data_IF_548658271234
#
_entry.id   IF_548658271234
#
_cell.length_a   1.000
_cell.length_b   1.000
_cell.length_c   1.000
_cell.angle_alpha   90.00
_cell.angle_beta   90.00
_cell.angle_gamma   90.00
#
_symmetry.space_group_name_H-M   'P 1'
#
loop_
_entity.id
_entity.type
_entity.pdbx_description
1 polymer ?
#
# COMPACT_ATOMS: atom_id res chain seq x y z
N UNK A 1 -6.63 39.23 5.62
CA UNK A 1 -5.55 38.76 4.54
C UNK A 1 -4.07 37.90 5.41
N UNK A 2 -5.08 36.96 6.14
CA UNK A 2 -4.09 36.40 7.08
C UNK A 2 -3.81 35.19 6.84
N UNK A 3 -2.49 34.81 6.48
CA UNK A 3 -1.57 33.54 6.44
C UNK A 3 -1.39 32.48 7.64
N UNK A 4 -2.18 31.85 7.65
CA UNK A 4 -2.29 30.93 9.08
C UNK A 4 -1.07 30.13 8.80
N UNK A 5 0.19 29.95 9.51
CA UNK A 5 0.88 28.68 9.16
C UNK A 5 0.55 27.62 10.15
N UNK A 6 -0.01 26.57 9.07
CA UNK A 6 0.46 25.45 9.54
C UNK A 6 1.50 24.29 9.05
N UNK A 7 1.84 23.57 9.79
CA UNK A 7 3.40 22.80 9.54
C UNK A 7 3.74 22.41 8.65
N UNK A 8 4.85 22.50 7.93
CA UNK A 8 5.37 22.50 6.32
C UNK A 8 5.04 20.98 6.14
N UNK A 9 3.53 21.29 5.19
CA UNK A 9 4.10 20.42 3.81
C UNK A 9 3.38 20.98 2.69
N UNK A 10 4.13 21.01 1.86
CA UNK A 10 4.44 21.97 0.64
C UNK A 10 3.44 21.25 -0.51
N UNK A 11 2.31 21.60 -0.14
CA UNK A 11 1.22 20.77 -1.06
C UNK A 11 1.36 21.66 -2.26
N UNK A 12 1.72 21.52 -3.60
CA UNK A 12 1.66 22.15 -4.80
C UNK A 12 0.06 21.84 -5.46
N UNK A 13 -0.81 22.56 -4.51
CA UNK A 13 -2.29 22.61 -4.97
C UNK A 13 -1.87 23.39 -6.68
N UNK A 14 -1.84 23.02 -7.71
CA UNK A 14 -2.64 23.17 -8.87
C UNK A 14 -3.80 23.14 -9.17
N UNK A 15 -4.83 24.58 -9.33
CA UNK A 15 -5.90 24.17 -9.62
C UNK A 15 -6.25 23.06 -10.55
N UNK A 16 -6.69 22.29 -10.26
CA UNK A 16 -7.23 20.65 -10.80
C UNK A 16 -8.93 20.65 -10.45
N UNK A 17 -9.50 20.78 -11.11
CA UNK A 17 -11.08 19.86 -11.31
C UNK A 17 -11.16 18.77 -11.15
N UNK A 18 -11.10 18.51 -9.61
CA UNK A 18 -11.47 17.31 -9.32
C UNK A 18 -12.48 16.39 -10.19
N UNK A 19 -11.74 15.65 -10.90
CA UNK A 19 -12.76 14.78 -12.03
C UNK A 19 -12.92 13.47 -11.23
N UNK A 20 -14.82 13.28 -10.65
CA UNK A 20 -14.88 12.70 -9.55
C UNK A 20 -15.04 10.92 -10.36
N UNK A 21 -14.90 11.22 -11.56
CA UNK A 21 -14.75 9.69 -12.44
C UNK A 21 -13.97 9.12 -12.22
N UNK A 22 -12.40 9.65 -12.08
CA UNK A 22 -10.92 8.74 -12.05
C UNK A 22 -11.21 8.21 -10.60
N UNK A 23 -10.60 7.12 -10.58
CA UNK A 23 -10.00 6.25 -9.61
C UNK A 23 -8.65 6.87 -9.21
N UNK A 24 -8.58 6.79 -7.87
CA UNK A 24 -7.56 7.45 -6.99
C UNK A 24 -6.27 6.38 -6.38
N UNK A 25 -5.34 6.71 -6.82
CA UNK A 25 -4.26 5.16 -6.36
C UNK A 25 -3.37 6.57 -5.86
N UNK A 26 -3.26 5.77 -4.63
CA UNK A 26 -2.09 6.25 -3.27
C UNK A 26 -0.79 5.42 -3.88
N UNK A 27 0.17 5.94 -4.38
CA UNK A 27 1.55 5.04 -4.10
C UNK A 27 2.43 5.56 -2.50
N UNK A 28 2.99 4.57 -2.02
CA UNK A 28 3.53 4.63 -0.91
C UNK A 28 5.30 3.90 -1.05
N UNK A 29 6.42 4.76 -1.08
CA UNK A 29 7.57 4.45 -1.06
C UNK A 29 8.06 3.25 -0.53
N UNK A 30 9.35 2.63 -0.21
CA UNK A 30 10.02 1.96 0.25
C UNK A 30 11.18 2.51 0.99
N UNK A 31 11.47 2.20 1.81
CA UNK A 31 12.60 2.56 3.16
C UNK A 31 14.12 3.30 1.93
N UNK A 32 14.01 4.52 2.41
CA UNK A 32 14.89 5.58 2.09
C UNK A 32 14.34 6.04 0.63
N UNK A 33 13.29 5.52 0.22
CA UNK A 33 12.39 6.46 -1.09
C UNK A 33 11.87 7.93 -0.65
N UNK A 34 11.41 8.12 -1.53
CA UNK A 34 10.50 9.43 -2.06
C UNK A 34 9.13 9.35 -2.71
N UNK A 35 8.39 10.34 -2.35
CA UNK A 35 7.13 10.49 -2.61
C UNK A 35 6.73 10.48 -4.22
N UNK A 36 7.89 11.34 -5.15
CA UNK A 36 7.99 10.88 -6.48
C UNK A 36 9.65 10.55 -6.97
N UNK A 37 9.67 9.49 -6.26
CA UNK A 37 10.93 8.77 -6.46
C UNK A 37 10.50 8.03 -8.03
N UNK A 38 11.37 6.78 -7.53
CA UNK A 38 12.00 5.84 -9.38
C UNK A 38 10.37 4.97 -9.55
N UNK A 39 10.11 4.41 -8.24
CA UNK A 39 9.12 3.64 -8.16
C UNK A 39 7.69 4.53 -8.45
N UNK A 40 7.28 5.84 -7.82
CA UNK A 40 6.35 6.49 -8.41
C UNK A 40 6.22 6.73 -9.62
N UNK A 41 7.68 7.00 -10.77
CA UNK A 41 7.57 7.38 -11.89
C UNK A 41 7.12 5.88 -12.83
N UNK A 42 7.40 4.96 -12.53
CA UNK A 42 7.32 3.54 -12.95
C UNK A 42 6.10 3.59 -12.95
N UNK A 43 4.97 3.34 -12.39
CA UNK A 43 3.57 3.18 -11.58
C UNK A 43 3.10 4.36 -12.40
N UNK A 44 3.47 5.51 -12.68
CA UNK A 44 2.52 6.80 -12.82
C UNK A 44 2.82 6.55 -14.53
N UNK A 45 3.77 5.89 -15.23
CA UNK A 45 3.97 5.76 -16.44
C UNK A 45 2.76 4.25 -17.18
N UNK A 46 3.02 3.79 -16.02
CA UNK A 46 2.18 1.94 -16.19
C UNK A 46 0.76 2.14 -16.21
N UNK A 47 -0.08 3.60 -15.65
CA UNK A 47 -1.02 3.41 -15.18
C UNK A 47 -1.90 3.65 -16.14
N UNK A 48 -3.33 3.31 -16.26
CA UNK A 48 -4.24 3.11 -17.34
C UNK A 48 -5.15 4.48 -16.94
N UNK A 49 -5.38 4.85 -18.30
CA UNK A 49 -5.92 5.90 -18.39
C UNK A 49 -7.65 5.44 -17.29
N UNK A 50 -8.12 6.76 -16.99
CA UNK A 50 -9.27 6.85 -15.75
C UNK A 50 -8.81 6.69 -14.50
N UNK A 51 -7.44 6.72 -14.52
CA UNK A 51 -6.56 6.55 -12.77
C UNK A 51 -5.79 7.67 -12.76
N UNK A 52 -6.01 8.70 -11.50
CA UNK A 52 -4.92 9.59 -10.85
C UNK A 52 -3.89 9.26 -9.92
N UNK A 53 -2.77 9.02 -10.18
CA UNK A 53 -1.98 8.83 -9.06
C UNK A 53 -1.30 9.95 -8.53
N UNK A 54 -1.33 9.52 -6.88
CA UNK A 54 -0.96 10.04 -5.94
C UNK A 54 -0.04 9.56 -4.84
N UNK A 55 1.13 10.24 -4.42
CA UNK A 55 2.01 9.75 -3.18
C UNK A 55 2.42 10.90 -1.94
N UNK A 56 2.84 10.14 -1.23
CA UNK A 56 2.97 11.04 -0.13
C UNK A 56 4.57 10.19 0.63
N UNK A 57 5.40 11.36 1.10
CA UNK A 57 5.95 11.16 2.10
C UNK A 57 5.50 11.04 3.30
N UNK A 58 6.19 9.93 4.17
CA UNK A 58 5.95 9.44 5.30
C UNK A 58 7.11 9.14 6.49
N UNK A 59 6.84 9.62 7.57
CA UNK A 59 7.66 9.52 8.48
C UNK A 59 8.22 7.50 8.82
N UNK A 60 9.13 7.16 8.07
CA UNK A 60 9.59 5.86 8.15
C UNK A 60 10.25 5.32 9.35
N UNK A 61 10.69 6.37 10.35
CA UNK A 61 11.24 6.29 11.28
C UNK A 61 9.96 5.60 12.32
N UNK A 62 9.19 5.74 12.46
CA UNK A 62 7.66 5.20 12.79
C UNK A 62 6.63 4.86 12.44
N UNK A 63 6.36 3.40 12.82
CA UNK A 63 5.38 2.45 12.08
C UNK A 63 4.00 3.04 12.01
N UNK A 64 3.41 3.72 13.15
CA UNK A 64 2.27 4.01 13.91
C UNK A 64 1.89 5.35 13.23
N UNK A 65 3.27 6.63 13.25
CA UNK A 65 2.99 7.96 12.74
C UNK A 65 2.79 7.71 10.83
N UNK A 66 3.58 6.97 10.44
CA UNK A 66 3.43 6.64 9.00
C UNK A 66 2.52 5.84 8.77
N UNK A 67 1.52 4.86 9.56
CA UNK A 67 0.41 4.54 8.89
C UNK A 67 -0.76 5.84 9.50
N UNK A 68 -0.58 6.26 10.62
CA UNK A 68 -1.83 7.36 10.71
C UNK A 68 -1.80 8.41 9.79
N UNK A 69 -0.40 9.49 9.15
CA UNK A 69 -0.20 9.93 7.92
C UNK A 69 -1.22 9.34 6.54
N UNK A 70 -1.16 8.20 6.06
CA UNK A 70 -1.39 7.50 5.11
C UNK A 70 -2.59 7.45 5.37
N UNK A 71 -2.82 7.30 6.73
CA UNK A 71 -4.55 6.82 6.41
C UNK A 71 -5.73 8.34 6.18
N UNK A 72 -4.82 9.33 7.04
CA UNK A 72 -5.55 10.86 6.70
C UNK A 72 -5.11 11.40 5.60
N UNK A 73 -3.92 10.73 4.72
CA UNK A 73 -4.19 11.39 3.21
C UNK A 73 -5.34 10.18 2.73
N UNK A 74 -5.07 9.26 2.24
CA UNK A 74 -6.60 8.24 2.49
C UNK A 74 -7.91 8.79 2.19
N UNK A 75 -8.53 9.68 3.38
CA UNK A 75 -9.46 9.96 3.68
C UNK A 75 -9.85 11.52 3.22
N UNK A 76 -9.06 12.46 3.46
CA UNK A 76 -8.92 13.65 2.34
C UNK A 76 -8.93 13.66 1.14
N UNK A 77 -8.19 13.05 0.68
CA UNK A 77 -8.08 12.54 -1.02
C UNK A 77 -9.09 11.12 -1.52
N UNK A 78 -9.81 10.78 -1.03
CA UNK A 78 -11.10 9.79 -1.14
C UNK A 78 -9.60 8.79 -2.15
N UNK A 79 -8.73 7.65 -1.82
CA UNK A 79 -8.29 7.13 -2.56
C UNK A 79 -8.86 5.96 -2.41
N UNK A 80 -8.73 4.91 -3.67
CA UNK A 80 -9.37 3.95 -3.95
C UNK A 80 -8.58 3.05 -3.52
N UNK A 81 -7.37 3.46 -4.24
CA UNK A 81 -6.66 1.93 -4.27
C UNK A 81 -5.32 2.53 -3.44
N UNK A 82 -4.14 1.88 -2.67
CA UNK A 82 -3.33 1.96 -2.13
C UNK A 82 -2.23 0.85 -2.64
N UNK A 83 -1.00 1.49 -3.13
CA UNK A 83 -0.01 0.91 -4.08
C UNK A 83 1.60 0.93 -3.07
N UNK A 84 2.14 -0.05 -2.37
CA UNK A 84 3.00 0.01 -1.33
C UNK A 84 4.22 -1.37 -2.09
N UNK A 85 5.41 -0.40 -2.06
CA UNK A 85 6.60 -1.47 -2.24
C UNK A 85 7.57 -1.58 -1.04
N UNK A 86 8.25 -2.38 -1.02
CA UNK A 86 9.20 -2.67 -0.16
C UNK A 86 8.72 -2.44 1.54
N UNK A 87 9.26 -1.61 2.18
CA UNK A 87 9.00 -1.14 3.54
C UNK A 87 7.26 -0.30 3.40
N UNK A 88 6.95 0.40 2.36
CA UNK A 88 5.82 0.75 2.25
C UNK A 88 5.04 -0.03 1.76
N UNK A 89 5.27 -1.44 1.14
CA UNK A 89 4.50 -2.10 1.05
C UNK A 89 4.04 -2.82 2.49
N UNK A 90 4.76 -3.35 3.49
CA UNK A 90 4.49 -3.72 4.70
C UNK A 90 3.42 -3.19 5.57
N UNK A 91 3.70 -0.99 5.13
CA UNK A 91 2.81 -0.07 5.93
C UNK A 91 1.76 -0.67 5.33
N UNK A 92 1.57 -0.54 3.79
CA UNK A 92 0.08 -0.89 3.40
C UNK A 92 -0.60 -2.07 3.29
N UNK A 93 -0.30 -3.16 4.55
CA UNK A 93 -0.68 -4.30 4.19
C UNK A 93 -1.16 -3.81 6.06
N UNK A 94 -0.98 -2.96 6.70
CA UNK A 94 -1.62 -2.20 8.18
C UNK A 94 -2.79 -1.64 8.12
N UNK A 95 -3.06 -1.14 6.53
CA UNK A 95 -3.88 -0.33 6.04
C UNK A 95 -4.97 -1.38 5.83
N UNK A 96 -6.42 -1.65 6.68
CA UNK A 96 -7.51 -2.61 6.12
C UNK A 96 -8.60 -1.71 5.98
N UNK A 97 -9.74 -2.36 5.09
CA UNK A 97 -10.58 -1.80 4.82
C UNK A 97 -10.65 -1.11 3.20
N UNK A 98 -9.48 -1.07 2.66
CA UNK A 98 -9.50 -0.77 1.91
C UNK A 98 -8.49 -1.67 0.49
N UNK A 99 -9.14 -1.12 -0.96
CA UNK A 99 -8.37 -2.15 -1.83
C UNK A 99 -6.62 -1.72 -1.83
N UNK A 100 -5.86 -3.22 -2.25
CA UNK A 100 -3.74 -2.67 -1.54
C UNK A 100 -3.40 -3.73 -2.73
N UNK A 101 -2.45 -3.06 -3.39
CA UNK A 101 -1.45 -3.47 -4.15
C UNK A 101 -0.61 -3.81 -2.63
N UNK A 102 0.72 -4.78 -2.84
CA UNK A 102 1.78 -4.70 -2.52
C UNK A 102 2.68 -5.34 -3.37
N UNK A 103 3.88 -4.71 -3.55
CA UNK A 103 5.23 -4.39 -3.98
C UNK A 103 6.72 -5.34 -3.05
N UNK A 104 7.08 -6.17 -3.92
CA UNK A 104 7.75 -6.96 -2.78
C UNK A 104 8.00 -6.73 -1.44
N UNK A 105 6.94 -6.86 -0.35
CA UNK A 105 7.21 -6.16 0.52
C UNK A 105 7.88 -6.91 1.08
N UNK A 106 8.27 -5.79 2.15
CA UNK A 106 8.92 -6.04 3.15
C UNK A 106 8.38 -6.74 4.91
N UNK A 107 8.33 -8.00 4.46
CA UNK A 107 7.57 -8.74 5.67
C UNK A 107 7.66 -8.50 6.73
N UNK A 108 8.97 -8.02 7.27
CA UNK A 108 9.92 -8.46 8.82
C UNK A 108 10.47 -7.45 8.39
N UNK A 109 9.94 -5.84 8.53
CA UNK A 109 11.18 -4.68 8.47
C UNK A 109 11.86 -5.17 9.60
N UNK A 110 12.00 -5.49 10.90
CA UNK A 110 12.89 -5.53 12.33
C UNK A 110 14.51 -6.50 11.75
N UNK A 111 14.23 -7.89 11.19
CA UNK A 111 14.99 -8.45 10.49
C UNK A 111 15.73 -8.03 9.14
N UNK A 112 14.84 -7.13 8.47
CA UNK A 112 15.08 -7.40 7.11
C UNK A 112 15.96 -5.45 6.92
N UNK A 113 15.74 -4.58 7.33
CA UNK A 113 16.21 -3.52 7.53
C UNK A 113 17.84 -3.44 8.12
N UNK A 114 17.50 -4.36 8.95
CA UNK A 114 19.39 -4.28 10.37
C UNK A 114 20.54 -5.40 9.16
N UNK A 115 20.02 -5.73 8.08
CA UNK A 115 21.09 -6.28 7.12
C UNK A 115 21.29 -5.05 5.85
N UNK A 116 20.25 -3.89 6.26
CA UNK A 116 20.73 -2.64 4.92
C UNK A 116 21.46 -1.25 5.51
N UNK A 117 21.48 -1.43 7.07
CA UNK A 117 21.97 0.39 7.88
C UNK A 117 22.97 -0.79 8.33
N UNK A 118 23.24 0.64 9.41
CA UNK A 118 24.18 0.11 10.15
C UNK A 118 23.17 0.39 11.28
N UNK A 119 23.25 -0.30 12.26
CA UNK A 119 22.28 -0.51 13.58
C UNK A 119 23.13 0.59 14.65
N UNK A 120 22.26 1.79 15.20
CA UNK A 120 22.14 2.76 15.86
C UNK A 120 21.06 2.65 16.42
N UNK A 121 21.33 3.65 17.32
CA UNK A 121 20.39 4.15 18.88
C UNK A 121 18.90 3.89 18.39
N UNK A 122 18.76 5.33 16.91
CA UNK A 122 18.03 5.80 16.23
C UNK A 122 17.42 4.61 15.34
N UNK A 123 18.10 3.46 14.58
CA UNK A 123 17.62 2.77 13.85
C UNK A 123 16.61 1.47 14.66
N UNK A 124 17.57 1.32 16.01
CA UNK A 124 16.61 0.28 17.22
C UNK A 124 15.24 0.94 17.75
N UNK A 125 15.64 2.25 18.01
CA UNK A 125 14.08 2.66 18.05
C UNK A 125 12.91 2.82 16.74
N UNK A 126 13.30 3.03 15.61
CA UNK A 126 12.65 2.71 14.45
C UNK A 126 12.05 1.51 14.13
N UNK A 127 12.76 0.33 14.21
CA UNK A 127 12.37 -1.21 13.95
C UNK A 127 11.21 -1.11 15.34
N UNK A 128 11.37 -0.83 16.54
CA UNK A 128 10.78 -1.32 17.24
C UNK A 128 9.25 -1.00 17.39
N UNK A 129 8.99 -0.12 16.57
CA UNK A 129 8.16 0.68 15.87
C UNK A 129 6.93 -0.38 15.03
N UNK A 130 7.97 -1.44 14.07
CA UNK A 130 7.48 -2.02 13.35
C UNK A 130 6.93 -3.14 13.71
N UNK A 131 7.48 -3.64 15.22
CA UNK A 131 7.21 -5.10 15.63
C UNK A 131 5.90 -5.29 15.78
N UNK A 132 4.85 -4.30 16.90
CA UNK A 132 3.83 -4.75 16.62
C UNK A 132 3.01 -5.02 15.75
N UNK A 133 3.30 -4.23 14.44
CA UNK A 133 2.59 -4.47 13.16
C UNK A 133 2.32 -5.91 12.19
N UNK A 134 3.68 -6.74 12.98
CA UNK A 134 3.65 -7.65 11.86
C UNK A 134 2.65 -8.84 13.02
N UNK A 135 2.71 -9.04 14.22
CA UNK A 135 1.64 -9.67 15.24
C UNK A 135 -0.20 -8.89 14.80
N UNK A 136 -0.32 -8.13 14.03
CA UNK A 136 -1.22 -6.84 13.72
C UNK A 136 -1.88 -7.57 12.59
N UNK A 137 -1.05 -7.75 11.51
CA UNK A 137 -1.32 -8.30 9.91
C UNK A 137 -2.19 -9.58 10.10
N UNK A 138 -1.38 -10.51 10.94
CA UNK A 138 -1.09 -11.48 11.36
C UNK A 138 -2.77 -11.74 11.65
N UNK A 139 -3.65 -11.13 12.61
CA UNK A 139 -4.86 -11.07 13.38
C UNK A 139 -5.55 -10.37 12.44
N UNK A 140 -5.30 -9.51 11.64
CA UNK A 140 -6.51 -8.38 10.91
C UNK A 140 -6.91 -9.66 9.76
N UNK A 141 -5.89 -10.58 9.08
CA UNK A 141 -7.01 -11.43 7.97
C UNK A 141 -7.46 -11.94 8.31
N UNK A 142 -8.96 -11.84 7.51
CA UNK A 142 -9.98 -12.08 7.40
C UNK A 142 -10.48 -12.43 5.92
N UNK A 143 -11.40 -13.01 5.64
CA UNK A 143 -11.85 -13.33 4.53
C UNK A 143 -11.84 -11.97 3.71
N UNK A 144 -12.46 -11.07 4.04
CA UNK A 144 -12.96 -9.45 3.63
C UNK A 144 -11.11 -9.14 2.98
N UNK A 145 -10.45 -8.68 4.47
CA UNK A 145 -9.14 -9.01 3.92
C UNK A 145 -8.37 -8.99 2.75
N UNK A 146 -8.52 -10.67 2.88
CA UNK A 146 -7.72 -11.80 1.95
C UNK A 146 -8.27 -11.06 0.58
N UNK A 147 -9.58 -10.68 -0.06
CA UNK A 147 -10.29 -10.34 -1.04
C UNK A 147 -9.74 -8.94 -1.55
N UNK A 148 -9.22 -8.19 -0.62
CA UNK A 148 -8.64 -6.55 -1.30
C UNK A 148 -7.27 -6.62 -1.38
N UNK A 149 -6.39 -7.39 -0.80
CA UNK A 149 -4.84 -7.64 -0.89
C UNK A 149 -4.50 -8.07 -2.58
N UNK A 150 -3.64 -7.65 -2.63
CA UNK A 150 -2.91 -8.03 -3.89
C UNK A 150 -1.45 -8.45 -3.93
N UNK A 151 -0.48 -8.88 -4.21
CA UNK A 151 0.89 -9.50 -4.14
C UNK A 151 1.64 -9.04 -5.63
N UNK A 152 2.66 -8.82 -5.49
CA UNK A 152 3.24 -8.51 -6.80
C UNK A 152 4.82 -8.85 -6.74
N UNK A 153 5.24 -10.12 -7.01
CA UNK A 153 6.63 -10.34 -6.55
C UNK A 153 7.78 -10.14 -7.92
N UNK A 154 8.50 -10.04 -7.12
CA UNK A 154 9.97 -9.83 -8.57
C UNK A 154 10.68 -10.80 -9.13
N UNK A 155 10.61 -11.37 -9.99
CA UNK A 155 10.87 -12.89 -10.21
C UNK A 155 12.63 -12.93 -10.34
N UNK A 156 13.02 -11.62 -10.02
CA UNK A 156 14.26 -11.36 -9.82
C UNK A 156 15.00 -10.48 -8.67
N UNK A 157 13.47 -10.71 -7.52
CA UNK A 157 13.83 -10.13 -6.65
C UNK A 157 14.92 -10.46 -5.32
N UNK A 158 16.34 -9.96 -5.63
CA UNK A 158 17.61 -10.48 -5.11
C UNK A 158 17.36 -10.22 -3.45
N UNK A 159 16.48 -9.30 -2.85
CA UNK A 159 16.88 -9.33 -1.44
C UNK A 159 15.37 -10.45 -0.51
N UNK A 160 14.52 -10.50 -1.36
CA UNK A 160 12.98 -11.24 -0.73
C UNK A 160 12.82 -12.39 -1.26
N UNK A 161 13.17 -12.62 -2.36
CA UNK A 161 12.44 -13.45 -2.99
C UNK A 161 11.39 -14.59 -2.27
N UNK A 162 12.17 -15.92 -1.73
CA UNK A 162 11.30 -17.14 -1.85
C UNK A 162 10.64 -16.98 -0.61
N UNK A 163 11.04 -16.70 0.45
CA UNK A 163 10.68 -16.50 1.90
C UNK A 163 9.22 -15.62 2.14
N UNK A 164 9.50 -14.76 1.32
CA UNK A 164 8.07 -13.62 1.15
C UNK A 164 7.03 -14.08 0.50
N UNK A 165 7.43 -15.02 -0.84
CA UNK A 165 6.05 -15.36 -1.56
C UNK A 165 5.15 -16.10 -0.33
N UNK A 166 6.19 -17.15 0.31
CA UNK A 166 6.08 -18.21 1.15
C UNK A 166 5.28 -17.44 2.11
N UNK A 167 5.54 -16.79 3.09
CA UNK A 167 5.15 -16.34 4.43
C UNK A 167 3.79 -15.29 4.00
N UNK A 168 3.87 -15.15 2.38
CA UNK A 168 2.45 -13.67 2.01
C UNK A 168 1.63 -14.90 1.97
N UNK A 169 1.48 -15.98 1.01
CA UNK A 169 0.37 -17.10 0.42
C UNK A 169 0.29 -17.37 1.54
N UNK A 170 0.71 -17.73 2.98
CA UNK A 170 0.00 -18.29 3.97
C UNK A 170 -1.41 -17.38 4.84
N UNK A 171 -0.93 -16.12 4.09
CA UNK A 171 -2.48 -15.00 4.92
C UNK A 171 -3.25 -14.80 3.40
N UNK A 172 -2.64 -14.24 2.71
CA UNK A 172 -3.00 -14.08 1.54
C UNK A 172 -2.76 -14.29 0.09
N UNK A 173 -4.33 -14.78 -0.51
CA UNK A 173 -4.00 -16.05 -1.64
C UNK A 173 -4.24 -15.56 -2.97
N UNK A 174 -4.08 -14.41 -3.27
CA UNK A 174 -4.32 -12.91 -5.01
C UNK A 174 -2.45 -12.89 -4.84
N UNK A 175 -1.72 -13.47 -5.66
CA UNK A 175 -0.78 -12.69 -6.06
C UNK A 175 0.05 -13.35 -7.34
N UNK A 176 1.19 -12.29 -7.90
CA UNK A 176 1.43 -12.59 -9.22
C UNK A 176 3.18 -12.94 -9.30
N UNK A 177 3.73 -13.20 -9.99
CA UNK A 177 5.06 -12.99 -9.75
C UNK A 177 5.08 -11.95 -11.06
N UNK A 178 6.07 -11.45 -11.05
CA UNK A 178 6.25 -10.24 -12.41
C UNK A 178 7.72 -10.02 -12.37
N UNK A 179 7.97 -9.80 -14.01
CA UNK A 179 8.95 -9.50 -14.32
C UNK A 179 9.95 -8.36 -14.00
N UNK A 180 10.64 -8.09 -12.71
CA UNK A 180 11.47 -7.39 -11.91
C UNK A 180 12.23 -7.98 -10.86
N UNK A 181 12.98 -7.04 -10.78
CA UNK A 181 13.65 -7.17 -9.18
C UNK A 181 13.05 -6.63 -7.97
N UNK A 182 14.19 -6.16 -6.77
CA UNK A 182 13.29 -5.51 -6.27
C UNK A 182 12.80 -4.60 -6.05
N UNK A 183 13.46 -3.65 -6.98
CA UNK A 183 13.04 -2.22 -7.66
C UNK A 183 12.03 -2.43 -8.55
N UNK A 184 10.74 -2.04 -8.38
CA UNK A 184 9.50 -2.30 -9.58
C UNK A 184 10.37 -2.09 -10.81
N UNK A 185 10.31 -3.28 -12.13
CA UNK A 185 11.05 -2.41 -13.47
C UNK A 185 9.39 -1.54 -14.36
N UNK A 186 9.94 -1.53 -15.47
CA UNK A 186 8.79 -0.75 -16.45
C UNK A 186 7.76 -1.60 -16.77
N UNK A 187 8.54 -3.20 -17.26
CA UNK A 187 7.83 -4.13 -17.29
C UNK A 187 7.06 -4.56 -15.92
N UNK A 188 7.46 -4.57 -15.35
CA UNK A 188 6.82 -4.98 -13.87
C UNK A 188 5.41 -4.08 -13.62
N UNK A 189 6.16 -3.01 -13.71
CA UNK A 189 4.46 -2.12 -13.47
C UNK A 189 3.63 -1.80 -14.47
N UNK A 190 4.10 -2.41 -15.70
CA UNK A 190 2.62 -2.84 -16.49
C UNK A 190 1.94 -4.09 -16.38
N UNK A 191 2.68 -5.23 -16.08
CA UNK A 191 2.25 -6.09 -15.22
C UNK A 191 1.41 -6.11 -14.30
N UNK A 192 1.55 -4.95 -13.32
CA UNK A 192 0.57 -5.03 -12.06
C UNK A 192 -0.59 -4.55 -12.27
N UNK A 193 -0.80 -3.61 -13.65
CA UNK A 193 -2.27 -3.20 -14.01
C UNK A 193 -2.83 -4.04 -15.16
N UNK A 194 -2.22 -5.11 -15.36
CA UNK A 194 -2.81 -5.62 -17.21
C UNK A 194 -4.18 -6.30 -16.44
N UNK A 195 -4.18 -6.71 -15.48
CA UNK A 195 -5.91 -7.15 -15.07
C UNK A 195 -6.32 -6.44 -13.68
N UNK A 196 -6.12 -5.04 -13.79
CA UNK A 196 -6.87 -4.00 -12.97
C UNK A 196 -8.39 -4.19 -12.67
N UNK A 197 -9.09 -3.98 -14.04
CA UNK A 197 -10.77 -4.37 -14.46
C UNK A 197 -11.18 -5.79 -13.68
N UNK A 198 -10.40 -6.78 -13.56
CA UNK A 198 -10.66 -8.00 -12.76
C UNK A 198 -10.45 -7.81 -11.76
N UNK A 199 -9.69 -7.53 -11.30
CA UNK A 199 -9.61 -7.11 -9.96
C UNK A 199 -10.91 -6.09 -9.24
N UNK A 200 -10.81 -5.36 -9.77
CA UNK A 200 -12.20 -4.06 -9.69
C UNK A 200 -13.61 -4.84 -9.70
N UNK A 201 -13.66 -6.29 -10.53
CA UNK A 201 -14.91 -6.81 -10.27
C UNK A 201 -15.03 -7.07 -8.97
N UNK A 202 -13.95 -7.89 -8.61
CA UNK A 202 -13.76 -8.54 -7.31
C UNK A 202 -14.04 -7.52 -6.46
N UNK A 203 -13.54 -7.07 -6.01
CA UNK A 203 -13.60 -5.71 -5.11
C UNK A 203 -15.08 -5.15 -5.08
N UNK A 204 -15.85 -5.40 -6.22
CA UNK A 204 -17.44 -5.06 -6.52
C UNK A 204 -18.48 -5.89 -5.71
N UNK A 205 -18.12 -7.23 -6.29
CA UNK A 205 -18.46 -8.38 -5.74
C UNK A 205 -18.43 -8.20 -4.25
N UNK A 206 -17.43 -8.21 -3.66
CA UNK A 206 -17.11 -8.09 -2.21
C UNK A 206 -17.97 -7.28 -1.52
N UNK A 207 -17.94 -5.94 -1.83
CA UNK A 207 -18.70 -4.94 -1.29
C UNK A 207 -20.17 -5.13 -1.41
N UNK A 208 -20.64 -5.37 -2.47
CA UNK A 208 -22.14 -5.94 -2.53
C UNK A 208 -22.65 -7.41 -1.55
N UNK A 209 -21.55 -8.04 -1.73
CA UNK A 209 -22.07 -9.36 -0.19
C UNK A 209 -21.81 -8.42 0.96
N UNK A 210 -21.16 -7.44 1.67
CA UNK A 210 -21.11 -6.91 2.32
C UNK A 210 -22.62 -5.87 2.73
N UNK A 211 -23.00 -5.67 1.90
CA UNK A 211 -24.02 -4.70 2.12
C UNK A 211 -25.58 -5.40 2.00
N UNK A 212 -25.41 -6.45 1.32
CA UNK A 212 -26.35 -7.80 1.33
C UNK A 212 -26.48 -8.19 3.19
N UNK A 213 -25.36 -9.08 3.91
CA UNK A 213 -25.15 -9.36 4.77
C UNK A 213 -25.89 -7.88 6.19
N UNK A 214 -25.15 -7.04 5.88
CA UNK A 214 -25.87 -5.92 6.72
C UNK A 214 -27.25 -5.31 7.05
N UNK A 215 -27.83 -5.39 5.49
CA UNK A 215 -29.06 -5.29 5.31
C UNK A 215 -30.11 -6.51 5.91
N UNK A 216 -29.52 -7.81 5.78
CA UNK A 216 -30.30 -9.00 6.74
C UNK A 216 -29.55 -8.37 8.22
N UNK A 217 -28.62 -8.43 8.50
CA UNK A 217 -28.46 -8.29 9.96
C UNK A 217 -29.40 -7.16 10.77
N UNK A 218 -29.73 -5.85 9.83
CA UNK A 218 -30.34 -4.97 9.82
C UNK A 218 -32.13 -5.30 10.52
N UNK A 219 -32.32 -6.10 9.31
CA UNK A 219 -33.76 -7.15 9.55
C UNK A 219 -34.36 -7.63 10.32
N UNK A 220 -33.12 -8.57 11.21
CA UNK A 220 -33.43 -9.53 12.39
C UNK A 220 -33.13 -8.69 13.04
N UNK A 221 -33.13 -7.54 13.37
CA UNK A 221 -32.64 -6.24 14.85
C UNK A 221 -33.94 -5.68 15.12
N UNK A 222 -34.79 -5.29 13.96
CA UNK A 222 -35.99 -4.61 13.79
C UNK A 222 -37.10 -5.72 14.84
#
# INVERSE_FOLDING_TARGET
MGIEFFGLFTIIVCDFKIDWNMKRVLSVHGFRGSAYGRGYKRVLNALPEGYKLFSIDYDEADCSHAREQILNFIDEFKIDLVIGSSLGGFITLTLNGIPRFVINPCWDPPAELCKLVEQDAAFTKMIKTYMPYEIWIAKSVNYQEKMLVKGFFGKYDELFWAKYVEDFSGYYSSYEIIDSGHHLSEEGAKQIFKNIDGYWESVRILKNMQKANDDIISDVLD
#
